data_IF_733029810162
#
_entry.id   IF_733029810162
#
_cell.length_a   1.000
_cell.length_b   1.000
_cell.length_c   1.000
_cell.angle_alpha   90.00
_cell.angle_beta   90.00
_cell.angle_gamma   90.00
#
_symmetry.space_group_name_H-M   'P 1'
#
loop_
_entity.id
_entity.type
_entity.pdbx_description
1 polymer ?
#
# COMPACT_ATOMS: atom_id res chain seq x y z
N UNK A 1 -36.74 5.16 -78.84
CA UNK A 1 -36.88 6.34 -79.56
C UNK A 1 -38.45 6.37 -79.38
N UNK A 2 -38.83 7.94 -79.33
CA UNK A 2 -40.24 8.21 -79.78
C UNK A 2 -41.06 8.67 -78.32
N UNK A 3 -40.90 10.03 -78.42
CA UNK A 3 -41.55 11.73 -78.19
C UNK A 3 -42.99 11.67 -77.15
N UNK A 4 -43.34 12.22 -76.34
CA UNK A 4 -44.20 12.91 -76.42
C UNK A 4 -45.87 13.42 -76.83
N UNK A 5 -47.10 13.57 -75.71
CA UNK A 5 -47.70 14.50 -76.22
C UNK A 5 -48.75 14.99 -75.25
N UNK A 6 -49.60 16.33 -74.66
CA UNK A 6 -49.63 16.99 -73.96
C UNK A 6 -51.00 17.60 -73.18
N UNK A 7 -51.31 17.95 -72.43
CA UNK A 7 -52.35 18.28 -71.85
C UNK A 7 -52.03 19.38 -70.30
N UNK A 8 -53.44 20.10 -69.68
CA UNK A 8 -53.81 21.67 -69.80
C UNK A 8 -53.99 22.09 -68.76
N UNK A 9 -54.54 23.53 -68.81
CA UNK A 9 -54.85 24.66 -67.40
C UNK A 9 -55.40 24.41 -66.79
N UNK A 10 -55.43 24.56 -65.59
CA UNK A 10 -56.07 24.91 -64.65
C UNK A 10 -57.79 25.08 -64.16
N UNK A 11 -57.89 25.10 -62.70
CA UNK A 11 -58.87 25.32 -61.91
C UNK A 11 -58.66 25.72 -60.74
N UNK A 12 -58.82 27.02 -60.43
CA UNK A 12 -58.61 27.55 -58.84
C UNK A 12 -59.81 27.11 -57.82
N UNK A 13 -59.54 26.77 -56.63
CA UNK A 13 -60.05 26.11 -55.62
C UNK A 13 -60.12 27.22 -54.27
N UNK A 14 -60.74 27.80 -53.39
CA UNK A 14 -60.88 28.23 -52.12
C UNK A 14 -59.90 28.57 -51.20
N UNK A 15 -59.30 29.53 -50.93
CA UNK A 15 -58.48 30.17 -49.75
C UNK A 15 -59.32 29.91 -48.75
N UNK A 16 -60.27 30.17 -47.84
CA UNK A 16 -60.56 30.24 -46.80
C UNK A 16 -60.46 28.87 -46.03
N UNK A 17 -60.13 27.38 -46.24
CA UNK A 17 -59.43 26.53 -45.50
C UNK A 17 -58.13 26.47 -45.23
N UNK A 18 -57.31 27.20 -45.24
CA UNK A 18 -55.77 27.26 -45.41
C UNK A 18 -55.36 28.06 -44.48
N UNK A 19 -56.65 29.17 -44.16
CA UNK A 19 -55.76 30.31 -42.87
C UNK A 19 -56.27 29.61 -41.69
N UNK A 20 -57.57 29.05 -41.58
CA UNK A 20 -57.74 28.34 -40.46
C UNK A 20 -57.36 26.95 -39.61
N UNK A 21 -56.48 26.63 -40.82
CA UNK A 21 -55.33 25.42 -40.50
C UNK A 21 -54.35 25.71 -39.87
N UNK A 22 -53.41 27.00 -40.09
CA UNK A 22 -52.02 27.39 -39.98
C UNK A 22 -52.79 28.03 -38.62
N UNK A 23 -53.90 28.75 -38.53
CA UNK A 23 -53.71 29.37 -37.17
C UNK A 23 -54.47 28.38 -35.57
N UNK A 24 -54.88 27.27 -36.48
CA UNK A 24 -54.89 26.02 -35.45
C UNK A 24 -53.20 25.29 -34.72
N UNK A 25 -52.64 25.15 -35.33
CA UNK A 25 -51.06 24.25 -35.83
C UNK A 25 -50.56 25.41 -35.11
N UNK A 26 -50.10 26.77 -35.36
CA UNK A 26 -49.39 27.93 -34.33
C UNK A 26 -50.05 27.79 -32.33
N UNK A 27 -51.31 27.75 -32.60
CA UNK A 27 -52.04 28.07 -31.24
C UNK A 27 -51.39 26.79 -30.34
N UNK A 28 -51.04 25.25 -31.20
CA UNK A 28 -50.36 24.14 -30.48
C UNK A 28 -49.44 24.36 -30.08
N UNK A 29 -48.38 24.66 -31.41
CA UNK A 29 -47.04 24.78 -30.91
C UNK A 29 -46.61 25.68 -30.05
N UNK A 30 -47.23 26.76 -29.61
CA UNK A 30 -47.38 27.73 -28.44
C UNK A 30 -47.73 26.91 -26.95
N UNK A 31 -49.05 26.37 -26.77
CA UNK A 31 -49.07 25.96 -25.61
C UNK A 31 -48.34 24.90 -25.47
N UNK A 32 -47.79 23.96 -26.44
CA UNK A 32 -46.71 22.78 -26.36
C UNK A 32 -45.33 23.61 -25.48
N UNK A 33 -44.69 24.71 -26.30
CA UNK A 33 -43.77 25.54 -25.53
C UNK A 33 -43.52 25.67 -24.14
N UNK A 34 -45.04 26.52 -24.19
CA UNK A 34 -44.77 26.75 -22.72
C UNK A 34 -45.08 25.93 -22.02
N UNK A 35 -45.56 24.22 -22.00
CA UNK A 35 -45.70 23.39 -20.92
C UNK A 35 -43.96 22.71 -21.07
N UNK A 36 -43.45 22.89 -21.95
CA UNK A 36 -41.82 22.30 -21.89
C UNK A 36 -41.32 23.54 -20.85
N UNK A 37 -41.56 24.66 -21.12
CA UNK A 37 -40.80 25.91 -20.45
C UNK A 37 -41.02 25.48 -18.78
N UNK A 38 -42.34 25.58 -18.91
CA UNK A 38 -42.48 25.25 -17.04
C UNK A 38 -41.67 24.00 -16.22
N UNK A 39 -42.04 22.82 -17.08
CA UNK A 39 -41.53 21.26 -16.72
C UNK A 39 -39.62 21.99 -16.71
N UNK A 40 -39.01 22.77 -17.19
CA UNK A 40 -37.77 23.26 -17.04
C UNK A 40 -37.29 23.87 -15.95
N UNK A 41 -38.38 24.81 -15.72
CA UNK A 41 -38.15 25.52 -14.54
C UNK A 41 -38.42 24.79 -13.07
N UNK A 42 -39.44 23.70 -12.89
CA UNK A 42 -39.72 22.96 -12.23
C UNK A 42 -38.26 21.93 -12.04
N UNK A 43 -37.45 21.16 -12.65
CA UNK A 43 -36.33 20.83 -13.11
C UNK A 43 -35.22 21.65 -12.05
N UNK A 44 -35.09 22.29 -12.81
CA UNK A 44 -34.25 23.24 -12.42
C UNK A 44 -34.50 23.76 -10.64
N UNK A 45 -35.42 23.90 -10.30
CA UNK A 45 -35.77 23.94 -8.67
C UNK A 45 -35.90 22.76 -7.82
N UNK A 46 -35.94 21.64 -8.59
CA UNK A 46 -35.44 20.57 -7.59
C UNK A 46 -33.99 20.35 -8.09
N UNK A 47 -33.02 20.53 -8.82
CA UNK A 47 -31.34 20.56 -8.49
C UNK A 47 -30.84 21.71 -7.53
N UNK A 48 -31.67 22.62 -7.64
CA UNK A 48 -31.10 23.73 -6.58
C UNK A 48 -31.68 23.40 -5.15
N UNK A 49 -32.82 22.37 -4.76
CA UNK A 49 -32.80 21.96 -3.56
C UNK A 49 -31.90 20.42 -3.07
N UNK A 50 -31.46 20.08 -3.93
CA UNK A 50 -30.31 18.93 -3.62
C UNK A 50 -29.16 19.71 -3.67
N UNK A 51 -29.00 20.36 -4.18
CA UNK A 51 -27.61 21.21 -3.65
C UNK A 51 -27.20 21.64 -2.85
N UNK A 52 -28.34 22.47 -2.50
CA UNK A 52 -28.43 23.00 -1.13
C UNK A 52 -28.64 21.81 0.05
N UNK A 53 -29.25 21.18 -0.27
CA UNK A 53 -29.23 19.70 0.86
C UNK A 53 -27.37 19.02 0.94
N UNK A 54 -27.18 19.06 0.01
CA UNK A 54 -25.04 18.60 -0.04
C UNK A 54 -24.57 19.39 0.71
N UNK A 55 -24.50 20.89 0.25
CA UNK A 55 -23.66 21.85 1.43
C UNK A 55 -23.98 21.84 2.35
N UNK A 56 -25.34 21.65 3.47
CA UNK A 56 -25.58 22.03 4.21
C UNK A 56 -25.21 20.04 5.64
N UNK A 57 -25.20 19.09 4.30
CA UNK A 57 -24.55 18.14 4.48
C UNK A 57 -22.96 18.07 4.73
N UNK A 58 -22.38 18.85 3.79
CA UNK A 58 -21.03 19.35 4.08
C UNK A 58 -20.52 19.98 5.66
N UNK A 59 -20.85 21.14 5.45
CA UNK A 59 -20.87 22.20 6.75
C UNK A 59 -21.06 21.25 7.61
N UNK A 60 -22.30 20.30 8.31
CA UNK A 60 -22.62 19.07 9.45
C UNK A 60 -21.34 18.01 9.12
N UNK A 61 -20.59 17.87 8.24
CA UNK A 61 -19.19 17.40 8.57
C UNK A 61 -17.91 17.86 8.54
N UNK A 62 -18.15 19.35 8.96
CA UNK A 62 -16.63 19.67 8.86
C UNK A 62 -17.03 20.33 10.56
N UNK A 63 -18.02 20.67 11.19
CA UNK A 63 -18.27 21.13 12.45
C UNK A 63 -17.75 19.47 13.25
N UNK A 64 -18.29 18.83 12.89
CA UNK A 64 -18.16 17.67 13.53
C UNK A 64 -16.61 16.92 13.48
N UNK A 65 -16.07 17.45 12.60
CA UNK A 65 -14.17 16.93 12.40
C UNK A 65 -14.03 18.28 13.33
N UNK A 66 -14.70 18.99 13.83
CA UNK A 66 -13.67 19.99 14.17
C UNK A 66 -13.84 20.02 15.93
N UNK A 67 -14.91 19.68 16.12
CA UNK A 67 -15.32 19.21 17.58
C UNK A 67 -14.15 17.95 17.91
N UNK A 68 -14.25 16.83 17.17
CA UNK A 68 -13.23 15.36 17.21
C UNK A 68 -12.24 16.06 17.69
N UNK A 69 -11.08 17.20 16.98
CA UNK A 69 -10.34 17.76 16.79
C UNK A 69 -9.96 18.71 18.25
N UNK A 70 -10.87 19.18 19.03
CA UNK A 70 -10.78 20.31 19.83
C UNK A 70 -10.52 18.77 21.37
N UNK A 71 -11.70 17.47 21.29
CA UNK A 71 -11.29 16.65 22.10
C UNK A 71 -10.00 15.91 22.22
N UNK A 72 -9.35 15.88 20.65
CA UNK A 72 -8.05 15.61 21.02
C UNK A 72 -6.58 16.47 21.36
N UNK A 73 -7.02 17.22 21.97
CA UNK A 73 -6.13 18.36 22.13
C UNK A 73 -6.40 18.31 23.89
N UNK A 74 -7.38 18.10 24.37
CA UNK A 74 -7.72 17.66 25.65
C UNK A 74 -6.93 16.64 26.28
N UNK A 75 -6.77 15.23 25.48
CA UNK A 75 -6.09 14.23 25.75
C UNK A 75 -4.70 14.09 25.81
N UNK A 76 -3.72 14.42 24.94
CA UNK A 76 -2.85 14.95 24.85
C UNK A 76 -2.77 16.18 25.90
N UNK A 77 -2.66 16.79 26.38
CA UNK A 77 -2.65 17.44 27.68
C UNK A 77 -2.69 16.94 28.96
N UNK A 78 -3.21 15.58 29.08
CA UNK A 78 -3.31 15.04 30.01
C UNK A 78 -2.16 13.89 29.73
N UNK A 79 -1.73 13.11 28.51
CA UNK A 79 -0.30 12.79 28.56
C UNK A 79 0.66 13.31 28.43
N UNK A 80 0.48 14.85 28.43
CA UNK A 80 2.01 15.52 28.91
C UNK A 80 2.14 15.55 30.46
N UNK A 81 1.12 15.60 31.37
CA UNK A 81 1.18 15.60 32.67
C UNK A 81 2.04 14.41 33.41
N UNK A 82 1.57 13.01 32.64
CA UNK A 82 2.12 12.12 33.03
C UNK A 82 3.67 11.34 33.05
N UNK A 83 3.67 12.38 31.54
CA UNK A 83 5.53 11.95 30.99
C UNK A 83 6.00 13.01 31.64
N UNK A 84 5.55 13.90 32.96
CA UNK A 84 6.44 14.82 33.33
C UNK A 84 6.78 14.00 35.00
N UNK A 85 6.05 13.08 35.38
CA UNK A 85 5.78 12.70 37.05
C UNK A 85 6.55 11.37 36.13
N UNK A 86 7.25 10.48 35.51
CA UNK A 86 7.85 9.60 35.01
C UNK A 86 9.15 10.03 34.68
N UNK A 87 9.65 10.85 34.80
CA UNK A 87 10.92 11.61 34.67
C UNK A 87 11.31 11.76 35.78
N UNK A 88 10.77 11.90 37.12
CA UNK A 88 11.52 12.12 38.83
C UNK A 88 11.47 11.00 39.37
N UNK A 89 10.82 9.57 38.53
CA UNK A 89 11.27 8.76 39.79
C UNK A 89 12.47 7.87 38.62
N UNK A 90 12.84 8.48 37.22
CA UNK A 90 13.70 7.47 36.69
C UNK A 90 15.05 7.83 37.19
N UNK A 91 15.24 8.92 37.87
CA UNK A 91 17.17 9.54 38.71
C UNK A 91 17.26 8.99 39.44
N UNK A 92 16.68 7.63 40.31
CA UNK A 92 17.11 6.93 41.60
C UNK A 92 17.81 5.46 41.41
N UNK A 93 17.61 4.65 39.98
CA UNK A 93 17.88 3.27 40.61
C UNK A 93 18.79 3.11 38.96
N UNK A 94 20.11 3.22 39.23
CA UNK A 94 21.28 2.69 37.69
C UNK A 94 22.29 2.71 38.34
N UNK A 95 22.28 1.45 39.72
CA UNK A 95 23.68 1.22 39.62
C UNK A 95 23.25 -0.61 39.71
N UNK A 96 24.14 -1.24 39.26
CA UNK A 96 24.86 -2.89 39.48
C UNK A 96 24.13 -3.53 38.17
N UNK A 97 24.93 -4.60 37.37
CA UNK A 97 25.31 -5.61 36.80
C UNK A 97 25.30 -6.01 35.44
N UNK A 98 25.44 -5.21 34.96
CA UNK A 98 26.35 -5.99 33.52
C UNK A 98 26.20 -7.72 33.28
N UNK A 99 26.78 -8.04 31.88
CA UNK A 99 26.61 -8.84 31.00
C UNK A 99 25.44 -9.66 30.52
N UNK A 100 25.22 -9.10 29.27
CA UNK A 100 24.72 -9.91 27.99
C UNK A 100 25.80 -8.60 26.57
N UNK A 101 26.23 -9.77 25.57
CA UNK A 101 26.91 -8.95 24.67
C UNK A 101 25.70 -7.87 23.51
N UNK A 102 25.36 -7.00 24.21
CA UNK A 102 24.24 -5.67 23.57
C UNK A 102 25.03 -5.08 22.41
N UNK A 103 24.72 -5.43 21.02
CA UNK A 103 24.89 -4.87 20.18
C UNK A 103 24.19 -3.15 20.33
N UNK A 104 24.85 -2.29 20.77
CA UNK A 104 24.53 -0.95 20.95
C UNK A 104 23.68 -0.35 19.65
N UNK A 105 22.96 0.38 19.59
CA UNK A 105 22.36 1.44 18.87
C UNK A 105 23.17 1.64 18.51
N UNK A 106 23.52 2.19 17.45
CA UNK A 106 25.22 3.38 16.81
C UNK A 106 24.39 4.16 16.20
N UNK A 107 24.33 5.51 16.54
CA UNK A 107 23.68 6.56 15.64
C UNK A 107 25.30 7.30 14.62
N UNK A 108 26.39 6.18 14.70
CA UNK A 108 27.53 6.79 13.42
C UNK A 108 27.35 5.78 12.18
N UNK A 109 27.33 6.38 10.86
CA UNK A 109 26.97 5.78 9.82
C UNK A 109 28.27 5.15 9.58
N UNK A 110 29.58 5.68 9.96
CA UNK A 110 31.49 5.18 9.81
C UNK A 110 31.52 3.89 10.17
N UNK A 111 30.53 3.26 10.86
CA UNK A 111 30.88 1.87 11.41
C UNK A 111 29.85 0.70 10.77
N UNK A 112 29.29 0.45 9.48
CA UNK A 112 27.83 -0.21 8.82
C UNK A 112 28.64 -1.37 8.47
N UNK A 113 30.05 -0.97 7.69
CA UNK A 113 30.64 -2.72 7.04
C UNK A 113 31.23 -3.42 8.02
N UNK A 114 32.13 -3.01 9.23
CA UNK A 114 32.32 -4.06 10.12
C UNK A 114 30.96 -4.76 10.55
N UNK A 115 29.97 -4.36 10.89
CA UNK A 115 28.69 -5.20 11.74
C UNK A 115 28.01 -5.84 10.49
N UNK A 116 27.79 -5.60 9.12
CA UNK A 116 27.70 -6.36 8.31
C UNK A 116 28.33 -7.46 7.91
N UNK A 117 30.03 -7.65 7.77
CA UNK A 117 30.55 -8.31 8.39
C UNK A 117 30.45 -9.26 9.13
N UNK A 118 30.65 -9.00 10.11
CA UNK A 118 29.81 -9.56 11.96
C UNK A 118 28.47 -10.30 11.68
N UNK A 119 27.72 -10.14 11.49
CA UNK A 119 26.36 -10.60 10.49
C UNK A 119 26.60 -11.46 9.60
N UNK A 120 26.96 -11.24 8.18
CA UNK A 120 27.30 -12.36 7.62
C UNK A 120 28.41 -13.39 8.40
N UNK A 121 28.95 -13.49 9.00
CA UNK A 121 29.75 -14.51 9.49
C UNK A 121 28.79 -14.99 10.49
N UNK A 122 28.05 -14.32 11.37
CA UNK A 122 26.67 -15.40 12.38
C UNK A 122 25.90 -16.31 11.02
N UNK A 123 25.07 -15.43 9.98
CA UNK A 123 23.87 -16.21 9.26
C UNK A 123 24.88 -17.45 8.57
N UNK A 124 25.81 -17.20 7.73
CA UNK A 124 26.33 -18.41 7.31
C UNK A 124 26.62 -19.48 7.94
N UNK A 125 26.73 -19.44 8.98
CA UNK A 125 26.80 -21.26 10.07
C UNK A 125 26.00 -22.07 9.07
N UNK A 126 26.62 -23.00 8.79
CA UNK A 126 25.86 -23.85 8.17
C UNK A 126 25.10 -24.96 9.07
N UNK A 127 23.78 -25.08 8.44
CA UNK A 127 23.24 -26.66 9.19
C UNK A 127 23.27 -27.67 8.09
N UNK A 128 24.15 -28.55 8.43
CA UNK A 128 24.59 -29.81 8.28
C UNK A 128 23.66 -30.58 8.78
N UNK A 129 23.79 -31.55 7.08
CA UNK A 129 22.20 -32.80 7.74
C UNK A 129 20.93 -32.72 7.85
N UNK A 130 20.46 -31.32 7.98
CA UNK A 130 19.35 -31.01 7.40
C UNK A 130 18.27 -31.48 6.32
N UNK A 131 17.10 -32.22 6.74
CA UNK A 131 16.40 -32.54 5.11
C UNK A 131 15.40 -31.20 5.34
N UNK A 132 15.25 -30.65 3.95
CA UNK A 132 15.07 -29.43 3.60
C UNK A 132 13.00 -29.40 3.86
N UNK A 133 13.00 -28.52 3.85
CA UNK A 133 10.92 -27.94 5.19
C UNK A 133 10.48 -28.67 3.86
N UNK A 134 9.11 -29.03 4.59
CA UNK A 134 7.94 -29.52 3.45
C UNK A 134 7.52 -28.52 2.59
N UNK A 135 7.29 -28.57 1.42
CA UNK A 135 6.99 -27.89 0.40
C UNK A 135 5.82 -26.69 0.59
N UNK A 136 4.58 -27.24 1.53
CA UNK A 136 3.77 -26.81 2.27
C UNK A 136 4.41 -26.46 3.65
N UNK A 137 4.14 -25.13 4.41
CA UNK A 137 4.06 -25.34 6.04
C UNK A 137 3.60 -26.24 6.53
N UNK A 138 3.57 -26.98 7.66
CA UNK A 138 2.62 -27.70 8.22
C UNK A 138 1.44 -26.67 8.67
N UNK A 139 1.85 -25.37 8.97
CA UNK A 139 1.02 -24.92 10.24
C UNK A 139 0.01 -23.57 9.65
N UNK A 140 -0.18 -24.08 8.83
CA UNK A 140 -0.59 -22.39 7.94
C UNK A 140 -2.24 -22.92 8.59
N UNK A 141 -2.82 -21.84 8.59
CA UNK A 141 -3.98 -21.99 8.92
C UNK A 141 -5.12 -21.07 8.35
N UNK A 142 -5.06 -20.39 7.14
CA UNK A 142 -5.54 -19.77 5.98
C UNK A 142 -5.52 -18.18 6.77
N UNK A 143 -7.18 -17.57 6.72
CA UNK A 143 -7.44 -16.37 7.26
C UNK A 143 -7.05 -16.01 8.83
N UNK A 144 -6.37 -15.07 9.06
CA UNK A 144 -5.31 -14.91 10.01
C UNK A 144 -6.05 -13.14 10.74
N UNK A 145 -6.36 -12.99 11.70
CA UNK A 145 -5.99 -11.71 11.96
C UNK A 145 -5.08 -11.03 12.62
N UNK A 146 -4.87 -9.80 11.72
CA UNK A 146 -3.97 -8.75 12.18
C UNK A 146 -3.78 -8.00 13.71
N UNK A 147 -2.76 -8.17 14.20
CA UNK A 147 -3.10 -7.74 15.78
C UNK A 147 -2.40 -5.95 15.63
N UNK A 148 -3.28 -5.08 15.56
CA UNK A 148 -3.12 -3.57 15.28
C UNK A 148 -2.65 -3.21 16.77
N UNK A 149 -2.46 -4.25 18.08
CA UNK A 149 -1.93 -3.21 19.50
C UNK A 149 -1.03 -2.35 19.20
N UNK A 150 -0.44 -1.67 19.63
CA UNK A 150 0.37 -0.56 19.64
C UNK A 150 1.58 -1.22 20.67
N UNK A 151 1.96 -2.18 20.61
CA UNK A 151 3.44 -2.98 21.29
C UNK A 151 4.44 -2.28 21.34
N UNK A 152 5.46 -2.61 22.60
CA UNK A 152 6.94 -1.63 22.62
C UNK A 152 7.78 -2.34 21.65
N UNK A 153 8.50 -2.10 21.75
CA UNK A 153 9.98 -2.63 20.79
C UNK A 153 10.60 -3.78 21.63
N UNK A 154 10.41 -3.67 23.24
CA UNK A 154 10.70 -4.51 24.32
C UNK A 154 9.95 -5.68 24.28
N UNK A 155 8.87 -5.57 23.97
CA UNK A 155 7.50 -6.37 24.23
C UNK A 155 7.91 -7.41 23.00
N UNK A 156 7.85 -6.80 21.93
CA UNK A 156 8.42 -7.59 20.12
C UNK A 156 9.67 -8.54 20.34
N UNK A 157 10.67 -7.69 21.05
CA UNK A 157 11.80 -8.17 21.21
C UNK A 157 11.75 -9.32 22.06
N UNK A 158 10.77 -9.47 23.22
CA UNK A 158 10.45 -10.79 24.17
C UNK A 158 9.93 -12.23 23.53
N UNK A 159 9.02 -11.50 22.76
CA UNK A 159 8.14 -12.59 21.81
C UNK A 159 9.32 -13.27 21.11
N UNK A 160 9.88 -12.30 20.42
CA UNK A 160 10.96 -13.33 19.57
C UNK A 160 12.20 -13.43 19.50
N UNK A 161 12.17 -14.35 20.70
CA UNK A 161 13.78 -14.50 21.67
C UNK A 161 14.67 -15.11 20.55
N UNK A 162 14.17 -16.01 19.54
CA UNK A 162 14.59 -16.81 18.69
C UNK A 162 15.45 -16.03 17.33
N UNK A 163 15.25 -15.11 17.10
CA UNK A 163 15.81 -14.16 15.95
C UNK A 163 17.23 -14.41 16.38
N UNK A 164 18.41 -14.19 15.45
CA UNK A 164 19.72 -14.01 15.62
C UNK A 164 19.89 -12.51 15.03
N UNK A 165 20.92 -11.91 15.52
CA UNK A 165 21.22 -10.39 15.79
C UNK A 165 20.92 -9.91 14.18
N UNK A 166 20.17 -8.89 14.27
CA UNK A 166 20.06 -8.07 12.80
C UNK A 166 18.45 -8.85 12.15
N UNK A 167 17.99 -9.45 12.84
CA UNK A 167 16.24 -9.74 12.78
C UNK A 167 16.18 -11.06 11.61
N UNK A 168 17.26 -11.78 11.69
CA UNK A 168 17.35 -12.71 10.84
C UNK A 168 16.85 -14.42 11.41
N UNK A 169 16.45 -15.02 10.65
CA UNK A 169 15.41 -16.18 11.94
C UNK A 169 15.65 -17.56 10.44
N UNK A 170 15.70 -18.50 10.81
CA UNK A 170 15.50 -20.07 9.97
C UNK A 170 15.01 -20.77 10.80
N UNK A 171 14.31 -22.12 10.75
CA UNK A 171 14.08 -23.00 11.14
C UNK A 171 15.59 -23.95 11.81
N UNK A 172 15.01 -24.73 13.11
CA UNK A 172 16.06 -25.81 13.35
C UNK A 172 15.83 -26.89 13.03
N UNK A 173 14.78 -27.64 12.46
CA UNK A 173 14.64 -28.77 12.53
C UNK A 173 14.57 -29.00 11.04
N UNK A 174 14.76 -28.32 10.06
CA UNK A 174 14.85 -28.50 8.59
C UNK A 174 15.47 -27.42 7.84
N UNK A 175 16.11 -27.12 6.85
CA UNK A 175 16.66 -26.34 5.93
C UNK A 175 15.28 -25.66 4.91
N UNK A 176 15.33 -24.55 5.53
CA UNK A 176 14.19 -23.53 4.55
C UNK A 176 14.88 -23.89 2.70
N UNK A 177 13.28 -23.87 2.12
CA UNK A 177 13.59 -23.60 0.99
C UNK A 177 14.28 -22.82 0.14
N UNK A 178 13.79 -21.55 0.93
CA UNK A 178 14.37 -20.43 0.08
C UNK A 178 14.75 -19.26 1.20
N UNK A 179 16.45 -18.34 1.21
CA UNK A 179 16.35 -17.43 1.83
C UNK A 179 15.65 -16.27 1.46
N UNK A 180 14.95 -15.38 1.40
CA UNK A 180 14.16 -14.61 1.75
C UNK A 180 14.59 -13.04 2.31
N UNK A 181 15.23 -12.10 1.69
CA UNK A 181 15.34 -10.77 2.12
C UNK A 181 14.05 -9.93 1.70
N UNK A 182 13.66 -9.29 3.10
CA UNK A 182 12.21 -8.73 3.48
C UNK A 182 12.81 -7.57 3.02
N UNK A 183 12.77 -6.40 2.30
CA UNK A 183 13.20 -5.11 2.27
C UNK A 183 12.35 -3.91 1.87
N UNK A 184 12.37 -3.37 3.26
CA UNK A 184 11.13 -2.30 3.61
C UNK A 184 11.54 -0.79 3.52
N UNK A 185 11.15 0.16 2.50
CA UNK A 185 11.49 1.25 2.23
C UNK A 185 10.81 2.62 3.53
N UNK A 186 11.70 2.98 4.16
CA UNK A 186 10.99 3.47 5.63
C UNK A 186 11.42 5.11 5.91
N UNK A 187 10.69 5.89 6.48
CA UNK A 187 11.06 6.71 7.70
C UNK A 187 9.70 7.38 8.04
N UNK A 188 10.13 7.42 9.88
CA UNK A 188 9.03 8.35 10.24
C UNK A 188 7.72 7.54 10.74
N UNK A 189 7.97 6.48 10.63
CA UNK A 189 6.51 5.63 10.62
C UNK A 189 6.51 4.70 11.58
N UNK A 190 7.25 5.03 12.78
CA UNK A 190 7.39 4.65 14.41
C UNK A 190 6.35 3.17 14.58
N UNK A 191 5.07 3.55 14.88
CA UNK A 191 3.91 2.89 15.06
C UNK A 191 3.98 1.78 13.96
N UNK A 192 3.78 1.93 12.96
CA UNK A 192 3.47 0.99 11.50
C UNK A 192 4.69 -0.19 11.83
N UNK A 193 6.09 0.69 12.02
CA UNK A 193 7.29 -0.40 12.12
C UNK A 193 7.09 -1.32 13.47
N UNK A 194 6.60 -0.76 14.21
CA UNK A 194 5.86 -1.97 15.49
C UNK A 194 5.07 -2.85 15.24
N UNK A 195 3.60 -2.23 14.67
CA UNK A 195 2.55 -3.10 14.17
C UNK A 195 3.39 -4.29 13.17
N UNK A 196 4.47 -3.79 11.72
CA UNK A 196 4.96 -4.57 10.98
C UNK A 196 5.57 -5.72 11.32
N UNK A 197 6.60 -5.31 12.71
CA UNK A 197 7.24 -6.42 13.29
C UNK A 197 6.89 -7.48 13.87
N UNK A 198 5.75 -6.89 14.84
CA UNK A 198 5.15 -8.05 15.34
C UNK A 198 4.31 -8.75 14.36
N UNK A 199 3.81 -8.11 13.13
CA UNK A 199 2.71 -9.44 12.44
C UNK A 199 3.85 -10.04 11.62
N UNK A 200 4.55 -9.15 10.88
CA UNK A 200 5.45 -10.38 9.78
C UNK A 200 6.36 -11.23 10.27
N UNK A 201 7.03 -11.15 11.37
CA UNK A 201 7.77 -11.87 11.84
C UNK A 201 6.99 -13.28 12.20
N UNK A 202 5.99 -13.31 13.07
CA UNK A 202 5.10 -13.99 13.23
C UNK A 202 4.62 -15.16 11.56
N UNK A 203 4.43 -14.16 10.96
CA UNK A 203 3.94 -14.54 9.63
C UNK A 203 4.41 -15.70 8.71
N UNK A 204 5.87 -14.92 8.44
CA UNK A 204 7.52 -15.85 8.23
C UNK A 204 7.53 -16.78 8.88
N UNK A 205 7.99 -16.64 10.17
CA UNK A 205 8.24 -18.07 10.80
C UNK A 205 7.44 -19.65 10.96
N UNK A 206 6.04 -19.13 10.58
CA UNK A 206 5.08 -20.15 10.16
C UNK A 206 5.16 -20.92 8.46
N UNK A 207 5.77 -19.98 7.74
CA UNK A 207 5.93 -20.50 6.29
C UNK A 207 7.40 -21.24 6.25
N UNK A 208 8.28 -21.15 7.36
CA UNK A 208 9.77 -22.28 7.42
C UNK A 208 10.65 -21.31 6.38
N UNK A 209 10.69 -19.89 6.40
CA UNK A 209 11.70 -19.34 5.86
C UNK A 209 12.99 -19.01 6.49
N UNK A 210 13.75 -19.34 5.67
CA UNK A 210 15.37 -19.02 6.01
C UNK A 210 15.42 -17.06 6.08
N UNK A 211 15.18 -16.12 6.48
CA UNK A 211 14.61 -15.20 6.00
C UNK A 211 15.79 -13.65 7.17
N UNK A 212 15.95 -12.43 6.46
CA UNK A 212 16.04 -11.05 7.44
C UNK A 212 15.38 -9.61 7.07
N UNK A 213 14.91 -9.04 7.69
CA UNK A 213 14.03 -7.56 7.68
C UNK A 213 15.09 -6.77 7.76
N UNK A 214 15.11 -5.78 6.19
CA UNK A 214 15.94 -4.71 6.48
C UNK A 214 15.29 -3.61 6.07
N UNK A 215 15.09 -3.01 7.15
CA UNK A 215 14.55 -1.54 7.09
C UNK A 215 15.68 -0.62 6.61
N UNK A 216 15.35 0.08 5.86
CA UNK A 216 15.68 1.36 4.87
C UNK A 216 15.66 2.56 4.87
N UNK A 217 16.15 3.20 6.20
CA UNK A 217 15.27 4.29 6.53
C UNK A 217 16.20 5.52 5.83
N UNK A 218 15.29 6.40 5.12
CA UNK A 218 15.72 7.49 4.06
C UNK A 218 16.08 8.60 5.30
N UNK A 219 16.77 8.98 5.54
CA UNK A 219 17.64 10.47 6.13
C UNK A 219 17.67 11.73 5.35
N UNK A 220 16.77 12.96 6.35
CA UNK A 220 17.29 14.63 5.36
C UNK A 220 15.19 14.10 5.33
N UNK A 221 15.59 15.73 4.69
CA UNK A 221 13.97 16.53 4.27
C UNK A 221 13.74 16.02 3.21
N UNK A 222 14.23 15.58 1.70
CA UNK A 222 14.34 15.44 0.63
C UNK A 222 12.94 14.72 0.70
N UNK A 223 11.83 14.88 -0.41
CA UNK A 223 10.87 13.88 -1.26
C UNK A 223 11.41 12.09 -0.38
N UNK A 224 10.65 11.37 -0.40
CA UNK A 224 10.61 10.07 0.04
C UNK A 224 11.10 9.61 -1.22
N UNK A 225 11.94 8.46 -1.58
CA UNK A 225 12.12 7.07 -2.79
C UNK A 225 12.42 6.13 -2.48
N UNK A 226 10.79 5.58 -2.62
CA UNK A 226 10.76 4.37 -2.54
C UNK A 226 11.83 3.20 -3.39
N UNK A 227 11.61 3.71 -4.78
CA UNK A 227 13.01 3.07 -5.57
C UNK A 227 14.18 2.74 -4.75
N UNK A 228 14.30 3.87 -4.93
CA UNK A 228 15.95 3.91 -4.30
C UNK A 228 16.37 3.77 -3.06
N UNK A 229 15.71 3.23 -1.76
CA UNK A 229 15.60 3.18 -0.49
C UNK A 229 15.60 1.60 -1.07
N UNK A 230 14.69 1.14 -1.98
CA UNK A 230 14.40 -0.33 -2.35
C UNK A 230 15.89 -1.03 -3.06
N UNK A 231 16.29 -0.20 -3.69
CA UNK A 231 17.72 -0.76 -4.34
C UNK A 231 19.14 -0.70 -3.50
N UNK A 232 18.82 -0.09 -2.07
CA UNK A 232 20.03 -0.12 -1.89
C UNK A 232 19.68 -1.17 -0.50
N UNK A 233 18.50 -1.57 -0.39
CA UNK A 233 18.35 -2.40 0.97
C UNK A 233 18.18 -3.88 0.00
N UNK A 234 17.94 -3.73 -1.41
CA UNK A 234 18.52 -4.97 -2.20
C UNK A 234 20.15 -4.91 -2.00
N UNK A 235 20.80 -4.19 -1.96
CA UNK A 235 22.17 -4.44 -2.46
C UNK A 235 23.05 -4.85 -0.88
N UNK A 236 22.53 -4.03 -0.18
CA UNK A 236 23.03 -4.04 1.27
C UNK A 236 22.16 -6.00 1.69
N UNK A 237 21.46 -6.25 1.41
CA UNK A 237 20.80 -7.50 1.77
C UNK A 237 21.47 -8.68 1.44
N UNK A 238 22.43 -8.52 0.29
CA UNK A 238 22.90 -9.44 -0.67
C UNK A 238 24.38 -9.48 -0.74
N UNK A 239 24.90 -8.60 -0.17
CA UNK A 239 26.19 -8.60 0.60
C UNK A 239 26.37 -9.50 1.44
N UNK A 240 25.47 -9.43 2.65
CA UNK A 240 25.33 -10.02 4.02
C UNK A 240 25.14 -11.60 3.92
N UNK A 241 24.02 -11.92 3.04
CA UNK A 241 23.91 -13.22 2.78
C UNK A 241 23.09 -13.47 1.50
N UNK A 242 23.70 -15.04 1.11
CA UNK A 242 23.18 -15.22 -0.15
C UNK A 242 21.66 -15.37 -0.50
N UNK A 243 21.05 -14.53 -0.19
CA UNK A 243 19.85 -14.56 -0.24
C UNK A 243 18.86 -15.15 -1.92
N UNK A 244 18.13 -15.57 -1.97
CA UNK A 244 17.28 -16.63 -3.25
C UNK A 244 16.11 -15.34 -3.93
N UNK A 245 15.30 -14.73 -2.97
CA UNK A 245 14.71 -13.64 -3.41
C UNK A 245 14.11 -12.92 -2.29
N UNK A 246 13.62 -11.74 -2.89
CA UNK A 246 13.49 -10.22 -2.34
C UNK A 246 12.36 -9.85 -2.37
N UNK A 247 11.74 -9.73 -1.21
CA UNK A 247 10.50 -9.57 -1.00
C UNK A 247 10.32 -7.83 -0.60
N UNK A 248 10.01 -6.79 -1.60
CA UNK A 248 9.96 -5.43 -1.39
C UNK A 248 8.25 -5.39 -0.62
N UNK A 249 8.56 -4.48 0.40
CA UNK A 249 7.18 -4.67 1.39
C UNK A 249 7.07 -2.69 1.82
N UNK A 250 5.51 -2.75 1.81
CA UNK A 250 5.25 -1.22 2.59
C UNK A 250 4.94 -1.67 4.06
N UNK A 251 6.41 -0.63 4.93
CA UNK A 251 5.88 -1.14 6.41
C UNK A 251 4.24 -1.09 6.63
N UNK A 252 3.41 -0.50 5.75
CA UNK A 252 1.81 -0.28 6.60
C UNK A 252 0.65 -1.32 5.84
N UNK A 253 1.37 -1.92 5.37
CA UNK A 253 0.48 -3.17 4.40
C UNK A 253 0.54 -4.55 5.04
N UNK A 254 -0.39 -5.38 5.53
CA UNK A 254 -0.21 -6.67 6.56
C UNK A 254 -0.87 -7.76 5.95
N UNK A 255 -0.45 -9.22 6.11
CA UNK A 255 -1.11 -9.99 5.40
C UNK A 255 -2.47 -10.56 6.44
N UNK A 256 -3.57 -10.98 5.74
CA UNK A 256 -4.39 -11.58 6.40
C UNK A 256 -4.84 -12.76 6.21
N UNK A 257 -4.06 -13.47 5.09
CA UNK A 257 -4.00 -15.02 5.18
C UNK A 257 -2.49 -15.16 4.59
N UNK A 258 -2.17 -16.56 5.78
CA UNK A 258 -0.71 -17.04 6.05
C UNK A 258 -0.99 -18.51 5.09
N UNK A 259 -1.40 -18.48 4.00
CA UNK A 259 -1.56 -18.90 2.93
C UNK A 259 -0.31 -18.13 1.57
N UNK A 260 -0.73 -17.27 1.94
CA UNK A 260 0.33 -15.94 1.71
C UNK A 260 2.15 -16.35 1.41
N UNK A 261 2.20 -17.49 0.69
CA UNK A 261 3.72 -17.90 0.98
C UNK A 261 4.60 -16.44 0.29
N UNK A 262 5.51 -15.73 0.94
CA UNK A 262 6.43 -14.69 0.84
C UNK A 262 7.80 -15.53 0.36
N UNK A 263 7.43 -16.46 -0.87
CA UNK A 263 8.63 -16.89 -1.70
C UNK A 263 8.68 -16.23 -3.17
N UNK A 264 9.88 -16.42 -3.63
CA UNK A 264 9.52 -15.89 -5.20
C UNK A 264 9.15 -17.47 -6.03
N UNK A 265 8.96 -17.26 -7.14
CA UNK A 265 8.54 -17.74 -8.00
C UNK A 265 9.43 -17.80 -9.58
N UNK A 266 9.23 -18.93 -10.55
CA UNK A 266 9.82 -18.43 -11.78
C UNK A 266 9.38 -16.81 -12.57
N UNK A 267 7.90 -16.29 -12.09
CA UNK A 267 7.64 -14.30 -12.16
C UNK A 267 7.51 -13.79 -11.19
N UNK A 268 8.15 -12.49 -11.09
CA UNK A 268 7.21 -11.74 -9.99
C UNK A 268 6.35 -12.08 -9.29
N UNK A 269 6.23 -11.89 -8.29
CA UNK A 269 4.96 -12.22 -7.08
C UNK A 269 4.38 -10.75 -6.76
N UNK A 270 3.46 -10.79 -7.08
CA UNK A 270 2.32 -9.64 -6.26
C UNK A 270 1.67 -9.80 -5.31
N UNK A 271 1.37 -9.78 -4.27
CA UNK A 271 0.75 -10.03 -2.95
C UNK A 271 0.15 -9.27 -2.41
N UNK A 272 -0.05 -7.92 -2.82
CA UNK A 272 -1.01 -6.77 -2.30
C UNK A 272 -2.09 -6.38 -3.48
N UNK A 273 -3.00 -7.57 -4.21
CA UNK A 273 -3.60 -7.67 -5.17
C UNK A 273 -5.36 -6.94 -4.45
N UNK A 274 -5.66 -7.43 -3.19
CA UNK A 274 -6.98 -7.45 -2.31
C UNK A 274 -6.20 -6.60 -1.30
N UNK A 275 -6.78 -5.39 -0.96
CA UNK A 275 -6.07 -4.50 0.24
C UNK A 275 -7.24 -3.93 0.87
N UNK A 276 -7.75 -3.72 2.03
CA UNK A 276 -8.84 -3.37 2.91
C UNK A 276 -8.91 -1.65 2.34
N UNK A 277 -8.38 -1.19 2.79
CA UNK A 277 -8.30 0.59 2.13
C UNK A 277 -8.60 0.86 0.86
N UNK A 278 -9.05 -0.10 -0.13
CA UNK A 278 -9.70 0.09 -1.79
C UNK A 278 -11.11 -0.97 -0.99
N UNK A 279 -10.94 -1.44 -0.20
CA UNK A 279 -12.53 -2.25 -0.21
C UNK A 279 -12.05 -3.44 -0.95
N UNK A 280 -11.62 -4.33 -0.97
CA UNK A 280 -10.71 -5.84 -1.24
C UNK A 280 -11.21 -5.92 -2.89
N UNK A 281 -11.09 -4.64 -3.38
CA UNK A 281 -10.80 -4.99 -5.23
C UNK A 281 -9.56 -4.82 -5.49
N UNK A 282 -9.69 -5.15 -6.64
CA UNK A 282 -8.62 -4.97 -7.52
C UNK A 282 -8.32 -3.79 -7.79
N UNK A 283 -6.69 -2.79 -7.66
CA UNK A 283 -7.05 -1.30 -8.00
C UNK A 283 -7.21 -1.14 -9.45
N UNK A 284 -5.99 -1.39 -10.26
CA UNK A 284 -6.08 -1.42 -11.78
C UNK A 284 -5.33 -2.86 -11.94
N UNK A 285 -5.23 -3.48 -13.42
CA UNK A 285 -4.39 -4.94 -13.61
C UNK A 285 -3.05 -4.76 -13.40
N UNK A 286 -2.46 -3.28 -13.75
CA UNK A 286 -0.94 -3.56 -13.71
C UNK A 286 -0.35 -3.17 -12.53
N UNK A 287 -1.28 -3.01 -11.27
CA UNK A 287 -1.00 -2.38 -10.55
C UNK A 287 0.41 -3.75 -9.29
N UNK A 288 1.35 -2.78 -9.47
CA UNK A 288 2.18 -3.80 -8.60
C UNK A 288 2.65 -2.87 -7.09
N UNK A 289 2.08 -2.75 -6.49
CA UNK A 289 2.13 -1.52 -5.38
C UNK A 289 2.18 -2.26 -4.17
N UNK A 290 2.80 -2.03 -3.28
CA UNK A 290 2.48 -2.75 -1.39
C UNK A 290 3.65 -3.73 -1.34
N UNK A 291 3.15 -4.91 -1.58
CA UNK A 291 4.34 -6.10 -1.61
C UNK A 291 4.46 -6.34 -3.05
N UNK A 292 5.76 -7.08 -3.27
CA UNK A 292 5.99 -7.28 -4.47
C UNK A 292 7.66 -8.29 -4.24
N UNK A 293 7.46 -9.71 -4.37
CA UNK A 293 8.76 -10.29 -4.74
C UNK A 293 9.24 -10.87 -6.16
N UNK A 294 10.83 -10.74 -5.83
CA UNK A 294 11.75 -11.05 -7.09
C UNK A 294 12.94 -12.08 -6.92
N UNK A 295 13.21 -12.99 -7.88
CA UNK A 295 14.43 -13.77 -7.37
C UNK A 295 15.81 -12.52 -7.43
N UNK A 296 16.68 -12.38 -7.10
CA UNK A 296 17.82 -11.74 -6.90
C UNK A 296 18.29 -11.80 -8.90
N UNK A 297 17.96 -12.62 -9.41
CA UNK A 297 18.12 -12.79 -10.98
C UNK A 297 17.20 -12.50 -11.66
N UNK A 298 16.36 -12.09 -11.28
CA UNK A 298 15.29 -11.15 -11.94
C UNK A 298 15.47 -9.81 -11.73
N UNK A 299 16.01 -9.65 -10.80
CA UNK A 299 16.30 -8.16 -10.29
C UNK A 299 17.36 -7.77 -10.81
N UNK A 300 18.29 -8.42 -11.43
CA UNK A 300 19.45 -8.02 -12.40
C UNK A 300 18.80 -8.28 -13.24
N UNK A 301 17.95 -8.62 -14.65
CA UNK A 301 17.63 -8.63 -15.67
C UNK A 301 16.86 -7.25 -15.90
N UNK A 302 16.11 -6.41 -14.74
CA UNK A 302 14.96 -5.63 -15.17
C UNK A 302 16.03 -4.28 -14.49
N UNK A 303 17.42 -4.30 -13.93
CA UNK A 303 18.16 -3.09 -13.17
C UNK A 303 17.39 -2.63 -11.87
N UNK A 304 16.98 -3.59 -11.17
CA UNK A 304 16.07 -2.90 -10.52
C UNK A 304 14.82 -1.57 -10.43
N UNK A 305 14.85 -0.93 -9.28
CA UNK A 305 13.68 0.22 -9.64
C UNK A 305 14.93 0.95 -10.00
N UNK A 306 13.75 2.35 -10.82
CA UNK A 306 13.87 3.38 -11.10
C UNK A 306 14.87 4.38 -9.70
N UNK A 307 15.66 4.99 -9.72
CA UNK A 307 16.10 6.11 -8.88
C UNK A 307 15.65 7.50 -9.19
N UNK A 308 14.50 7.72 -9.95
CA UNK A 308 14.47 9.29 -10.35
C UNK A 308 13.27 9.55 -9.50
N UNK A 309 12.21 8.56 -9.21
CA UNK A 309 10.58 8.72 -8.77
C UNK A 309 11.37 9.38 -7.70
N UNK A 310 10.66 10.59 -7.21
CA UNK A 310 11.08 11.29 -6.10
C UNK A 310 9.54 11.90 -5.60
N UNK A 311 9.20 11.08 -4.75
CA UNK A 311 7.59 11.79 -3.91
C UNK A 311 6.67 10.36 -4.32
N UNK A 312 5.44 10.86 -4.27
CA UNK A 312 4.01 9.64 -4.40
C UNK A 312 4.03 9.32 -5.67
N UNK A 313 3.96 7.87 -6.71
CA UNK A 313 3.91 7.80 -7.77
C UNK A 313 4.56 7.28 -8.70
N UNK A 314 4.13 6.33 -9.76
CA UNK A 314 5.07 5.89 -11.05
C UNK A 314 6.00 4.71 -10.70
N UNK A 315 6.68 5.14 -9.92
CA UNK A 315 7.92 4.26 -9.24
C UNK A 315 7.42 2.34 -9.76
N UNK A 316 6.30 2.14 -9.08
CA UNK A 316 5.29 0.62 -9.32
C UNK A 316 5.43 0.15 -10.94
N UNK A 317 4.35 1.30 -11.35
CA UNK A 317 4.44 1.50 -12.92
C UNK A 317 5.39 0.88 -13.55
N UNK A 318 6.74 1.78 -13.44
CA UNK A 318 8.09 1.66 -13.80
C UNK A 318 8.38 0.34 -14.03
N UNK A 319 8.60 -0.61 -12.66
CA UNK A 319 8.55 -1.62 -12.33
C UNK A 319 8.21 -2.60 -13.04
N UNK A 320 6.78 -2.52 -12.84
CA UNK A 320 5.87 -3.76 -13.90
C UNK A 320 6.08 -3.59 -15.31
N UNK A 321 6.47 -2.26 -16.20
CA UNK A 321 6.88 -1.89 -17.58
C UNK A 321 8.27 -2.87 -17.53
N UNK A 322 9.11 -2.84 -16.70
CA UNK A 322 10.45 -3.44 -17.12
C UNK A 322 9.75 -4.65 -16.53
N UNK A 323 9.10 -5.57 -15.93
CA UNK A 323 8.97 -6.84 -15.77
C UNK A 323 8.18 -7.34 -17.02
N UNK A 324 7.18 -6.61 -17.98
CA UNK A 324 7.12 -7.05 -18.92
C UNK A 324 7.94 -6.66 -20.34
N UNK A 325 8.69 -6.26 -20.44
CA UNK A 325 9.88 -5.81 -21.40
C UNK A 325 11.16 -7.20 -20.85
N UNK A 326 11.40 -7.74 -19.99
CA UNK A 326 12.64 -8.00 -19.82
C UNK A 326 12.50 -9.82 -19.30
N UNK A 327 11.57 -10.14 -18.93
CA UNK A 327 11.00 -11.63 -17.96
C UNK A 327 10.19 -12.42 -18.62
N UNK A 328 9.44 -11.90 -19.52
CA UNK A 328 8.92 -12.59 -20.85
C UNK A 328 9.61 -13.97 -21.11
#
# INVERSE_FOLDING_TARGET
>A
MDTVTPRKDEKVGDNDGIINSILKEENETKFGEDKKEEKRKEEKKEEKKEGKKEEKKEEKKEERKDEKKDEKKEEKKDEKKEEKKDKEEKKQNKEDNLNKTTITPINNTNNIGPQLIQLSKIWRVQQDNLTLCPERPPNLKGKIDVDMRSLKIEEIEAEYKDLMPGGHWRPKECKSRQKVAIVVPYRNREPHLRTFLNNIHRFVQKQQLDYAIFIVEQMGTFAFNKGRLTNIGVLEAIRVYPFDCIVFHDVDTYPENDNLLYTCSSNPRHFSVYLEKIGYKEFYPEFVGGVLALSVEQLRKINGYSNDFWGWGGEDDDINTRFQAYLK
#
